data_IF_466932660821
#
_entry.id   IF_466932660821
#
_cell.length_a   1.000
_cell.length_b   1.000
_cell.length_c   1.000
_cell.angle_alpha   90.00
_cell.angle_beta   90.00
_cell.angle_gamma   90.00
#
_symmetry.space_group_name_H-M   'P 1'
#
loop_
_entity.id
_entity.type
_entity.pdbx_description
1 polymer ?
#
# COMPACT_ATOMS: atom_id res chain seq x y z
N UNK A 1 30.15 41.73 -0.02
CA UNK A 1 30.88 40.72 0.46
C UNK A 1 30.40 40.19 1.76
N UNK A 2 30.19 38.69 1.49
CA UNK A 2 29.77 37.33 0.60
C UNK A 2 28.81 36.92 1.53
N UNK A 3 28.01 35.83 1.06
CA UNK A 3 28.35 34.96 -0.35
C UNK A 3 26.77 34.54 -0.73
N UNK A 4 26.35 34.41 -2.03
CA UNK A 4 25.82 33.97 -2.83
C UNK A 4 25.21 32.61 -1.86
N UNK A 5 24.00 32.74 -1.58
CA UNK A 5 23.47 31.15 -1.24
C UNK A 5 22.91 31.11 -2.84
N UNK A 6 24.38 29.89 -3.04
CA UNK A 6 23.69 28.73 -4.64
C UNK A 6 23.15 27.99 -4.39
N UNK A 7 21.75 27.89 -4.65
CA UNK A 7 20.58 27.00 -5.10
C UNK A 7 21.51 26.94 -6.09
N UNK A 8 21.97 25.27 -5.93
CA UNK A 8 21.87 24.54 -7.05
C UNK A 8 20.80 23.87 -7.08
N UNK A 9 20.11 24.33 -8.34
CA UNK A 9 19.00 23.11 -8.46
C UNK A 9 19.21 21.97 -8.89
N UNK A 10 19.61 21.34 -8.05
CA UNK A 10 19.49 19.39 -7.80
C UNK A 10 18.69 19.19 -9.06
N UNK A 11 18.92 18.66 -10.14
CA UNK A 11 18.48 18.67 -11.35
C UNK A 11 17.05 17.64 -11.64
N UNK A 12 16.23 17.42 -10.40
CA UNK A 12 15.54 16.76 -10.26
C UNK A 12 13.88 16.89 -9.92
N UNK A 13 14.12 18.58 -10.80
CA UNK A 13 12.73 19.04 -10.76
C UNK A 13 11.91 18.44 -11.69
N UNK A 14 10.39 18.41 -11.61
CA UNK A 14 9.56 18.06 -12.47
C UNK A 14 9.18 18.29 -13.57
N UNK A 15 9.98 19.82 -14.00
CA UNK A 15 9.47 20.18 -15.21
C UNK A 15 10.74 19.75 -15.90
N UNK A 16 11.69 18.97 -16.08
CA UNK A 16 12.35 18.94 -16.56
C UNK A 16 12.28 17.51 -17.60
N UNK A 17 12.91 17.38 -18.45
CA UNK A 17 12.92 16.40 -19.49
C UNK A 17 12.54 15.20 -18.85
N UNK A 18 11.62 14.17 -18.85
CA UNK A 18 11.67 12.62 -18.23
C UNK A 18 11.31 12.93 -16.66
N UNK A 19 11.53 13.99 -16.06
CA UNK A 19 11.31 13.90 -14.34
C UNK A 19 9.75 13.30 -14.00
N UNK A 20 8.58 13.65 -15.23
CA UNK A 20 7.33 13.37 -14.58
C UNK A 20 7.34 11.67 -14.38
N UNK A 21 8.62 11.17 -14.33
CA UNK A 21 8.43 9.34 -14.56
C UNK A 21 8.31 8.66 -13.21
N UNK A 22 8.44 10.24 -11.55
CA UNK A 22 7.95 10.05 -10.19
C UNK A 22 6.65 9.74 -10.19
N UNK A 23 5.85 10.99 -10.74
CA UNK A 23 4.45 10.66 -10.67
C UNK A 23 3.94 9.67 -11.68
N UNK A 24 4.11 8.85 -12.63
CA UNK A 24 4.14 7.41 -13.42
C UNK A 24 3.84 6.78 -11.71
N UNK A 25 5.63 6.45 -11.72
CA UNK A 25 5.65 5.63 -10.89
C UNK A 25 4.84 5.22 -9.75
N UNK A 26 4.49 6.30 -9.26
CA UNK A 26 2.93 6.67 -7.86
C UNK A 26 1.57 6.06 -8.54
N UNK A 27 1.30 5.62 -9.79
CA UNK A 27 0.16 5.14 -10.14
C UNK A 27 0.48 3.33 -9.67
N UNK A 28 1.67 2.92 -10.45
CA UNK A 28 2.17 1.41 -9.69
C UNK A 28 2.42 1.50 -8.31
N UNK A 29 2.66 1.93 -7.68
CA UNK A 29 3.03 1.85 -6.14
C UNK A 29 1.97 1.91 -5.40
N UNK A 30 0.93 2.64 -6.04
CA UNK A 30 -0.41 2.30 -5.90
C UNK A 30 -1.51 1.44 -5.23
N UNK A 31 -1.16 0.78 -6.64
CA UNK A 31 -1.49 -0.57 -6.65
C UNK A 31 -0.87 -1.35 -5.66
N UNK A 32 0.71 -1.25 -5.91
CA UNK A 32 1.16 -2.40 -4.95
C UNK A 32 0.59 -1.98 -3.20
N UNK A 33 0.45 -0.78 -2.58
CA UNK A 33 -0.30 -0.04 -1.58
C UNK A 33 -1.43 -1.11 -1.12
N UNK A 34 -2.59 -1.19 -2.25
CA UNK A 34 -3.62 -1.57 -1.69
C UNK A 34 -3.33 -3.47 -1.55
N UNK A 35 -2.33 -3.69 -2.12
CA UNK A 35 -1.92 -5.49 -1.89
C UNK A 35 -1.49 -5.36 -0.30
N UNK A 36 -0.27 -4.66 0.18
CA UNK A 36 0.54 -4.38 1.19
C UNK A 36 -0.30 -4.09 2.19
N UNK A 37 -1.96 -3.31 2.19
CA UNK A 37 -3.13 -3.31 3.29
C UNK A 37 -3.30 -4.17 2.93
N UNK A 38 -4.04 -4.91 2.32
CA UNK A 38 -4.53 -6.16 2.32
C UNK A 38 -4.32 -7.02 3.42
N UNK A 39 -2.39 -7.47 2.74
CA UNK A 39 -1.84 -8.31 4.03
C UNK A 39 -2.22 -7.80 5.21
N UNK A 40 -1.42 -6.74 5.53
CA UNK A 40 -1.54 -6.27 6.90
C UNK A 40 -2.87 -6.18 7.64
N UNK A 41 -3.98 -6.70 6.90
CA UNK A 41 -5.37 -6.57 7.32
C UNK A 41 -5.75 -7.77 7.86
N UNK A 42 -5.08 -9.18 7.04
CA UNK A 42 -4.96 -10.16 6.62
C UNK A 42 -4.47 -10.86 8.50
N UNK A 43 -3.10 -10.63 8.26
CA UNK A 43 -2.43 -10.09 9.70
C UNK A 43 -3.23 -10.17 10.61
N UNK A 44 -3.52 -9.16 11.09
CA UNK A 44 -4.33 -8.41 11.85
C UNK A 44 -5.82 -9.74 12.25
N UNK A 45 -6.49 -10.03 11.22
CA UNK A 45 -7.41 -11.11 11.30
C UNK A 45 -6.66 -12.11 11.65
N UNK A 46 -6.23 -12.64 11.67
CA UNK A 46 -5.47 -14.06 11.95
C UNK A 46 -5.20 -13.81 13.41
N UNK A 47 -4.92 -12.45 14.07
CA UNK A 47 -4.82 -12.54 15.30
C UNK A 47 -5.91 -12.42 16.24
N UNK A 48 -6.58 -12.00 15.59
CA UNK A 48 -8.23 -12.41 15.93
C UNK A 48 -8.82 -13.78 16.10
N UNK A 49 -8.27 -14.25 15.13
CA UNK A 49 -8.69 -15.87 15.29
C UNK A 49 -7.83 -17.08 15.96
N UNK A 50 -6.55 -16.73 16.15
CA UNK A 50 -5.87 -17.52 17.14
C UNK A 50 -6.68 -16.68 18.93
N UNK A 51 -6.58 -15.70 18.89
CA UNK A 51 -7.07 -15.86 20.34
C UNK A 51 -8.71 -16.54 20.15
N UNK A 52 -9.56 -16.09 19.83
CA UNK A 52 -10.83 -16.92 19.35
C UNK A 52 -10.74 -18.59 19.83
N UNK A 53 -9.76 -18.97 19.24
CA UNK A 53 -9.59 -20.62 19.00
C UNK A 53 -9.09 -20.94 20.51
N UNK A 54 -7.90 -20.05 20.82
CA UNK A 54 -7.89 -20.10 22.78
C UNK A 54 -8.05 -19.93 23.49
N UNK A 55 -9.42 -19.29 23.14
CA UNK A 55 -11.10 -19.23 24.27
C UNK A 55 -11.42 -20.52 24.54
N UNK A 56 -11.52 -20.90 22.67
CA UNK A 56 -12.78 -22.04 22.85
C UNK A 56 -11.89 -23.29 23.44
N UNK A 57 -10.20 -23.68 23.07
CA UNK A 57 -10.18 -24.72 23.53
C UNK A 57 -10.01 -24.65 25.66
N UNK A 58 -9.81 -23.28 25.84
CA UNK A 58 -9.80 -23.30 27.24
C UNK A 58 -11.11 -23.44 27.73
N UNK A 59 -11.92 -23.12 27.03
CA UNK A 59 -13.85 -22.96 27.69
C UNK A 59 -13.47 -24.78 27.74
N UNK A 60 -13.70 -25.58 26.65
CA UNK A 60 -13.80 -26.34 26.49
C UNK A 60 -12.86 -27.54 27.43
N UNK A 61 -11.71 -27.41 27.81
CA UNK A 61 -10.79 -28.24 28.54
C UNK A 61 -11.74 -27.89 29.60
N UNK A 62 -11.80 -26.71 30.13
CA UNK A 62 -12.69 -26.69 31.56
C UNK A 62 -13.76 -26.84 32.06
N UNK A 63 -14.61 -27.26 31.04
CA UNK A 63 -16.31 -27.39 30.81
C UNK A 63 -15.61 -29.04 30.92
N UNK A 64 -15.36 -29.47 30.44
CA UNK A 64 -14.83 -31.17 30.23
C UNK A 64 -14.99 -31.19 31.74
N UNK A 65 -13.57 -30.94 32.52
CA UNK A 65 -13.25 -30.90 33.62
C UNK A 65 -14.17 -30.54 34.68
N UNK A 66 -15.20 -28.90 34.78
CA UNK A 66 -16.29 -29.29 35.53
C UNK A 66 -16.86 -30.51 35.49
N UNK A 67 -17.45 -30.82 34.31
CA UNK A 67 -18.55 -31.87 34.11
C UNK A 67 -18.06 -33.34 34.34
N UNK A 68 -16.92 -33.73 34.43
CA UNK A 68 -16.76 -34.87 35.43
C UNK A 68 -15.79 -34.52 37.36
N UNK A 69 -15.47 -33.36 37.37
CA UNK A 69 -15.61 -33.19 38.76
C UNK A 69 -16.46 -32.95 40.14
N UNK A 70 -16.28 -33.09 40.85
CA UNK A 70 -16.91 -33.13 42.18
C UNK A 70 -17.74 -31.12 42.82
N UNK A 71 -17.33 -30.68 42.04
CA UNK A 71 -17.83 -29.27 42.12
C UNK A 71 -19.35 -29.45 41.78
N UNK A 72 -20.44 -28.95 42.53
CA UNK A 72 -21.31 -28.70 42.24
C UNK A 72 -22.08 -27.49 42.97
N UNK A 73 -23.88 -27.30 42.69
CA UNK A 73 -24.23 -25.91 43.76
C UNK A 73 -24.00 -24.76 42.68
N UNK A 74 -24.28 -23.50 43.51
CA UNK A 74 -23.73 -22.26 42.70
C UNK A 74 -22.31 -21.83 42.18
N UNK A 75 -21.48 -22.25 43.25
CA UNK A 75 -20.24 -22.15 42.97
C UNK A 75 -19.65 -22.81 41.76
N UNK A 76 -20.14 -23.83 40.96
CA UNK A 76 -19.91 -24.63 39.82
C UNK A 76 -20.59 -23.87 39.13
N UNK A 77 -21.46 -23.56 39.16
CA UNK A 77 -22.83 -22.38 38.12
C UNK A 77 -21.58 -21.18 37.93
N UNK A 78 -21.54 -20.12 38.41
CA UNK A 78 -20.42 -19.05 39.08
C UNK A 78 -19.17 -19.69 37.96
N UNK A 79 -18.54 -20.86 37.82
CA UNK A 79 -17.38 -21.14 37.63
C UNK A 79 -17.85 -21.49 35.74
N UNK A 80 -19.00 -21.68 35.81
CA UNK A 80 -19.53 -22.43 34.22
C UNK A 80 -19.80 -21.05 33.67
N UNK A 81 -20.05 -19.96 34.05
CA UNK A 81 -20.89 -18.82 33.80
C UNK A 81 -19.81 -17.81 33.17
N UNK A 82 -18.16 -18.20 33.74
CA UNK A 82 -16.67 -17.66 33.23
C UNK A 82 -16.27 -18.30 32.06
N UNK A 83 -16.73 -19.63 31.86
CA UNK A 83 -16.82 -20.59 30.45
C UNK A 83 -17.32 -20.07 29.54
N UNK A 84 -18.48 -19.81 29.81
CA UNK A 84 -20.15 -19.11 28.69
C UNK A 84 -19.51 -18.22 28.70
N UNK A 85 -18.69 -16.76 29.19
CA UNK A 85 -17.87 -15.71 28.66
C UNK A 85 -17.36 -15.96 27.61
N UNK A 86 -15.76 -16.18 28.00
CA UNK A 86 -15.23 -17.04 27.00
C UNK A 86 -15.31 -17.16 25.89
N UNK A 87 -16.52 -18.41 25.79
CA UNK A 87 -16.79 -19.04 24.47
C UNK A 87 -17.84 -17.65 23.91
N UNK A 88 -18.52 -17.25 24.26
CA UNK A 88 -19.14 -15.64 23.74
C UNK A 88 -18.33 -14.63 23.16
N UNK A 89 -16.82 -14.36 23.88
CA UNK A 89 -16.07 -13.85 23.43
C UNK A 89 -15.21 -14.10 22.12
N UNK A 90 -14.85 -15.67 22.29
CA UNK A 90 -14.47 -16.21 21.30
C UNK A 90 -15.39 -16.05 19.57
N UNK A 91 -16.96 -16.27 20.08
CA UNK A 91 -17.55 -15.61 18.76
C UNK A 91 -17.63 -14.27 18.21
N UNK A 92 -17.32 -13.31 19.40
CA UNK A 92 -17.33 -11.57 18.68
C UNK A 92 -15.58 -11.62 18.02
N UNK A 93 -14.33 -12.00 18.33
CA UNK A 93 -13.35 -12.41 18.10
C UNK A 93 -13.25 -13.16 16.61
N UNK A 94 -14.09 -14.26 16.29
CA UNK A 94 -14.71 -14.50 15.05
C UNK A 94 -15.11 -14.03 13.62
N UNK A 95 -15.79 -13.22 14.77
CA UNK A 95 -16.77 -12.26 13.77
C UNK A 95 -15.68 -11.19 13.19
N UNK A 96 -15.18 -10.66 13.99
CA UNK A 96 -14.33 -9.24 14.01
C UNK A 96 -13.41 -10.25 12.56
N UNK A 97 -12.45 -11.26 13.01
CA UNK A 97 -11.65 -12.41 11.92
C UNK A 97 -12.54 -11.98 10.55
N UNK A 98 -13.76 -12.29 10.31
CA UNK A 98 -14.23 -12.59 9.30
C UNK A 98 -15.05 -11.39 8.46
N UNK A 99 -15.25 -10.30 9.66
CA UNK A 99 -15.90 -9.17 8.75
C UNK A 99 -13.99 -8.19 7.84
N UNK A 100 -12.98 -8.58 8.81
CA UNK A 100 -11.67 -7.56 8.51
C UNK A 100 -11.31 -9.11 6.92
N UNK A 101 -11.47 -10.12 6.77
CA UNK A 101 -11.15 -11.08 5.82
C UNK A 101 -12.45 -11.37 4.47
N UNK A 102 -13.58 -11.59 4.98
CA UNK A 102 -14.95 -11.23 4.08
C UNK A 102 -15.00 -10.57 3.77
N UNK A 103 -14.87 -9.10 4.40
CA UNK A 103 -15.91 -7.96 3.74
C UNK A 103 -14.57 -7.07 3.48
N UNK A 104 -14.05 -6.44 4.20
CA UNK A 104 -13.39 -4.99 4.10
C UNK A 104 -12.12 -5.68 2.91
N UNK A 105 -11.27 -6.54 3.26
CA UNK A 105 -9.98 -7.50 2.28
C UNK A 105 -11.05 -7.51 1.23
N UNK A 106 -12.09 -7.83 0.77
CA UNK A 106 -12.72 -8.33 -0.64
C UNK A 106 -12.40 -6.96 -1.21
N UNK A 107 -13.23 -5.57 -0.65
CA UNK A 107 -13.74 -4.19 -0.84
C UNK A 107 -12.78 -4.16 -1.31
N UNK A 108 -11.50 -3.96 -0.50
CA UNK A 108 -10.48 -3.84 -1.15
C UNK A 108 -9.91 -3.91 -1.97
N UNK A 109 -9.74 -5.60 -2.59
CA UNK A 109 -9.17 -6.38 -3.45
C UNK A 109 -9.84 -5.98 -5.06
N UNK A 110 -12.00 -5.42 -4.60
CA UNK A 110 -12.75 -5.33 -5.70
C UNK A 110 -12.51 -4.28 -6.33
N UNK A 111 -11.89 -2.98 -4.92
CA UNK A 111 -11.38 -1.68 -5.63
C UNK A 111 -10.12 -1.51 -6.61
N UNK A 112 -8.84 -2.11 -6.00
CA UNK A 112 -7.57 -2.61 -6.94
C UNK A 112 -7.81 -3.02 -8.13
N UNK A 113 -9.13 -3.94 -7.97
CA UNK A 113 -9.42 -5.09 -9.28
C UNK A 113 -9.91 -3.36 -10.46
N UNK A 114 -10.66 -3.10 -10.10
CA UNK A 114 -11.68 -2.17 -10.98
C UNK A 114 -10.54 -1.01 -11.04
N UNK A 115 -10.07 -0.38 -10.57
CA UNK A 115 -9.36 0.98 -10.82
C UNK A 115 -8.05 0.49 -11.27
N UNK A 116 -7.11 -0.51 -11.33
CA UNK A 116 -6.04 -0.83 -11.53
C UNK A 116 -5.57 -2.00 -12.71
N UNK A 117 -6.70 -2.13 -13.91
CA UNK A 117 -6.49 -3.06 -15.33
C UNK A 117 -5.42 -3.04 -15.65
N UNK A 118 -5.17 -4.78 -15.75
CA UNK A 118 -3.83 -4.84 -16.59
C UNK A 118 -4.10 -5.35 -18.04
N UNK A 119 -3.30 -4.58 -18.78
CA UNK A 119 -3.11 -4.88 -20.42
C UNK A 119 -2.85 -6.31 -20.52
N UNK A 120 -2.75 -6.08 -22.18
CA UNK A 120 -2.70 -8.25 -22.09
C UNK A 120 -1.13 -8.64 -22.12
N UNK A 121 -0.38 -7.65 -21.95
CA UNK A 121 1.08 -7.52 -22.02
C UNK A 121 1.21 -7.64 -19.99
N UNK A 122 0.35 -7.32 -19.48
CA UNK A 122 0.44 -7.45 -17.89
C UNK A 122 0.77 -5.86 -16.88
N UNK A 123 1.07 -4.87 -18.11
CA UNK A 123 1.42 -3.53 -17.73
C UNK A 123 -0.48 -2.85 -17.23
N UNK A 124 0.09 -2.45 -16.29
CA UNK A 124 -1.24 -1.43 -15.77
C UNK A 124 -1.35 -0.39 -16.73
N UNK A 125 -2.68 -0.44 -17.33
CA UNK A 125 -3.73 0.60 -18.08
C UNK A 125 -2.97 2.39 -17.78
N UNK A 126 -3.81 2.51 -16.38
CA UNK A 126 -2.76 3.75 -15.94
C UNK A 126 -1.71 4.19 -16.16
N UNK A 127 -1.14 3.55 -15.79
CA UNK A 127 0.54 3.77 -15.77
C UNK A 127 1.22 4.13 -17.55
N UNK A 128 0.75 3.36 -18.37
CA UNK A 128 0.63 3.45 -19.89
C UNK A 128 0.02 4.06 -20.19
N UNK A 129 -0.56 4.89 -19.85
CA UNK A 129 -1.65 6.04 -20.57
C UNK A 129 -0.72 7.39 -19.99
N UNK A 130 -0.42 7.42 -18.65
CA UNK A 130 -0.29 8.54 -17.93
C UNK A 130 1.67 9.12 -19.03
N UNK A 131 2.26 7.93 -18.65
CA UNK A 131 3.38 7.69 -20.09
C UNK A 131 3.36 8.30 -20.82
N UNK A 132 2.68 8.15 -22.12
CA UNK A 132 2.18 8.55 -23.31
C UNK A 132 1.58 9.88 -23.09
N UNK A 133 1.04 10.22 -22.05
CA UNK A 133 0.11 11.67 -21.98
C UNK A 133 1.43 12.69 -21.62
N UNK A 134 2.18 12.57 -20.80
CA UNK A 134 3.35 13.23 -20.28
C UNK A 134 4.42 13.32 -21.80
N UNK A 135 4.54 11.97 -22.29
CA UNK A 135 5.28 12.20 -23.46
C UNK A 135 5.08 13.01 -24.69
N UNK A 136 3.30 13.26 -24.61
CA UNK A 136 2.78 13.53 -25.97
C UNK A 136 2.99 15.33 -25.36
N UNK A 137 2.64 15.96 -24.06
CA UNK A 137 2.44 17.19 -23.44
C UNK A 137 3.96 17.62 -23.57
N UNK A 138 5.36 16.59 -22.81
CA UNK A 138 6.85 17.22 -23.32
C UNK A 138 7.42 17.34 -24.75
N UNK A 139 6.84 16.67 -25.64
CA UNK A 139 7.17 16.58 -27.14
C UNK A 139 7.90 18.21 -27.60
N UNK A 140 6.78 18.89 -27.71
CA UNK A 140 6.92 19.75 -28.55
C UNK A 140 8.10 21.24 -27.48
N UNK A 141 8.26 21.17 -26.16
CA UNK A 141 9.31 21.77 -25.30
C UNK A 141 10.39 20.82 -25.63
N UNK A 142 10.59 19.55 -24.87
CA UNK A 142 11.79 19.12 -25.40
C UNK A 142 12.29 19.00 -26.98
N UNK A 143 11.64 19.25 -28.01
CA UNK A 143 12.59 19.78 -29.27
C UNK A 143 13.16 20.80 -29.16
N UNK A 144 12.33 22.14 -28.62
CA UNK A 144 12.84 23.04 -28.54
C UNK A 144 13.97 23.49 -27.69
N UNK A 145 13.96 22.50 -26.31
CA UNK A 145 15.29 22.32 -25.67
C UNK A 145 16.32 22.24 -26.14
N UNK A 146 16.15 20.90 -26.85
CA UNK A 146 17.17 20.37 -27.59
C UNK A 146 18.18 21.45 -28.80
N UNK A 147 17.14 22.20 -29.13
CA UNK A 147 17.45 22.96 -29.95
C UNK A 147 18.16 24.42 -29.83
N UNK A 148 17.74 24.70 -28.69
CA UNK A 148 18.62 25.58 -28.37
C UNK A 148 19.97 25.12 -26.79
N UNK A 149 19.98 24.07 -26.92
CA UNK A 149 21.40 23.40 -26.07
C UNK A 149 22.36 23.51 -26.99
N UNK A 150 21.81 22.97 -28.68
CA UNK A 150 22.74 22.97 -29.51
C UNK A 150 23.02 24.06 -29.93
N UNK A 151 22.37 24.99 -30.37
CA UNK A 151 22.56 26.44 -30.31
C UNK A 151 23.75 26.93 -29.81
N UNK A 152 23.46 27.24 -28.08
CA UNK A 152 24.14 27.63 -27.07
C UNK A 152 25.63 26.80 -27.72
N UNK A 153 25.36 25.73 -27.58
CA UNK A 153 26.93 24.93 -27.57
C UNK A 153 27.54 25.76 -28.94
N UNK A 154 27.01 25.36 -30.24
CA UNK A 154 27.72 26.34 -31.38
C UNK A 154 28.04 27.54 -31.19
N UNK A 155 27.63 28.63 -30.46
CA UNK A 155 27.73 29.89 -29.87
C UNK A 155 29.01 29.78 -28.88
N UNK A 156 28.83 29.52 -28.19
CA UNK A 156 30.17 28.81 -27.12
C UNK A 156 31.28 28.30 -27.98
N UNK A 157 31.14 27.49 -28.83
CA UNK A 157 32.33 26.90 -29.81
C UNK A 157 33.16 28.27 -30.62
N UNK A 158 32.22 28.76 -31.21
CA UNK A 158 32.60 29.88 -32.00
C UNK A 158 33.11 31.04 -31.19
N UNK A 159 32.96 31.78 -30.10
CA UNK A 159 33.89 32.25 -29.76
C UNK A 159 34.75 32.05 -28.60
N UNK A 160 35.23 30.32 -28.74
CA UNK A 160 36.74 30.25 -28.26
C UNK A 160 37.63 29.88 -29.36
N UNK A 161 37.10 29.36 -30.61
CA UNK A 161 37.62 29.38 -31.92
C UNK A 161 38.18 31.25 -32.07
N UNK A 162 37.53 32.20 -31.84
CA UNK A 162 37.73 33.75 -32.60
C UNK A 162 38.53 33.91 -31.32
N UNK A 163 39.00 33.51 -30.03
CA UNK A 163 39.42 33.79 -28.61
C UNK A 163 40.96 32.86 -29.26
N UNK A 164 41.20 32.59 -29.48
CA UNK A 164 43.01 31.35 -30.38
C UNK A 164 43.19 31.79 -30.64
#
# INVERSE_FOLDING_TARGET
MSESDHVEPSSESFWEIGQYKRTVKRAEDGHKLCSDIVQMISERADLEKAYSKSLKAWSKKWSDYLNKGNEYGSMKSGWQASLVEADKLSEIHLSTHNALNDELNREIKDWQKHNYQKTLVGQLKITKEYEEEFKKAQKPWSKKYFLVEKTKKEYHGACKSYQS
#
